data_IF_060695298195
#
_entry.id   IF_060695298195
#
_cell.length_a   1.000
_cell.length_b   1.000
_cell.length_c   1.000
_cell.angle_alpha   90.00
_cell.angle_beta   90.00
_cell.angle_gamma   90.00
#
_symmetry.space_group_name_H-M   'P 1'
#
loop_
_entity.id
_entity.type
_entity.pdbx_description
1 polymer ?
#
# COMPACT_ATOMS: atom_id res chain seq x y z
N UNK A 1 -10.12 -72.10 -8.24
CA UNK A 1 -8.70 -71.22 -7.67
C UNK A 1 -8.47 -70.29 -8.22
N UNK A 2 -9.04 -69.34 -8.18
CA UNK A 2 -9.00 -67.60 -8.75
C UNK A 2 -8.09 -66.78 -7.60
N UNK A 3 -7.32 -66.32 -8.25
CA UNK A 3 -6.36 -65.35 -7.60
C UNK A 3 -6.92 -64.08 -7.70
N UNK A 4 -7.37 -63.22 -7.25
CA UNK A 4 -7.43 -61.78 -7.32
C UNK A 4 -6.37 -60.84 -7.34
N UNK A 5 -5.94 -60.53 -8.57
CA UNK A 5 -4.39 -59.66 -8.61
C UNK A 5 -4.89 -58.10 -7.62
N UNK A 6 -4.49 -57.73 -6.94
CA UNK A 6 -4.43 -56.62 -5.83
C UNK A 6 -3.59 -55.50 -6.86
N UNK A 7 -4.67 -55.05 -8.14
CA UNK A 7 -3.87 -53.68 -8.42
C UNK A 7 -3.62 -52.03 -7.47
N UNK A 8 -2.59 -52.16 -7.29
CA UNK A 8 -2.26 -51.27 -6.46
C UNK A 8 -1.32 -50.10 -7.31
N UNK A 9 -2.51 -49.61 -8.25
CA UNK A 9 -1.99 -48.22 -9.30
C UNK A 9 -1.61 -47.11 -8.47
N UNK A 10 -0.24 -46.83 -8.31
CA UNK A 10 0.22 -45.82 -7.87
C UNK A 10 0.41 -44.16 -9.26
N UNK A 11 -0.55 -43.34 -8.61
CA UNK A 11 -0.66 -42.28 -9.53
C UNK A 11 0.38 -41.27 -8.63
N UNK A 12 1.67 -40.89 -9.56
CA UNK A 12 2.15 -39.50 -8.67
C UNK A 12 2.81 -39.63 -7.18
N UNK A 13 3.21 -40.63 -6.51
CA UNK A 13 3.48 -40.34 -4.94
C UNK A 13 2.53 -40.25 -4.16
N UNK A 14 1.03 -40.72 -4.64
CA UNK A 14 -0.31 -40.11 -3.77
C UNK A 14 -0.61 -41.86 -3.49
N UNK A 15 -0.96 -42.70 -2.23
CA UNK A 15 -1.11 -43.77 -2.03
C UNK A 15 -2.72 -43.31 -1.93
N UNK A 16 -3.71 -43.87 -2.58
CA UNK A 16 -4.98 -44.08 -2.47
C UNK A 16 -5.50 -45.15 -1.57
N UNK A 17 -5.99 -45.00 -0.84
CA UNK A 17 -6.89 -45.89 0.38
C UNK A 17 -7.97 -47.03 -0.29
N UNK A 18 -8.18 -47.54 -0.09
CA UNK A 18 -8.31 -49.33 -0.46
C UNK A 18 -9.72 -48.78 0.27
N UNK A 19 -10.80 -49.24 -1.62
CA UNK A 19 -12.64 -48.59 -1.33
C UNK A 19 -12.71 -47.38 -2.24
N UNK A 20 -11.95 -46.45 -2.68
CA UNK A 20 -12.06 -45.49 -3.54
C UNK A 20 -12.16 -46.30 -5.08
N UNK A 21 -13.97 -46.13 -5.68
CA UNK A 21 -14.44 -47.00 -6.41
C UNK A 21 -14.03 -46.25 -8.01
N UNK A 22 -13.64 -44.53 -7.64
CA UNK A 22 -13.76 -43.57 -9.05
C UNK A 22 -12.53 -42.69 -8.44
N UNK A 23 -11.56 -43.05 -9.89
CA UNK A 23 -10.47 -42.13 -10.03
C UNK A 23 -10.78 -40.81 -10.67
N UNK A 24 -12.31 -40.19 -10.85
CA UNK A 24 -12.63 -39.13 -11.02
C UNK A 24 -12.83 -38.04 -9.30
N UNK A 25 -12.62 -38.76 -8.28
CA UNK A 25 -12.97 -37.81 -6.99
C UNK A 25 -11.60 -37.37 -6.35
N UNK A 26 -10.41 -37.25 -7.43
CA UNK A 26 -9.18 -36.63 -7.51
C UNK A 26 -9.54 -35.52 -8.22
N UNK A 27 -9.94 -34.25 -8.14
CA UNK A 27 -9.84 -33.28 -8.88
C UNK A 27 -8.20 -32.80 -9.43
N UNK A 28 -7.99 -32.83 -10.59
CA UNK A 28 -6.73 -32.52 -11.18
C UNK A 28 -6.39 -31.08 -10.57
N UNK A 29 -4.80 -31.20 -10.19
CA UNK A 29 -4.27 -30.12 -9.48
C UNK A 29 -4.67 -28.72 -10.10
N UNK A 30 -4.90 -28.41 -10.96
CA UNK A 30 -5.65 -27.52 -11.78
C UNK A 30 -6.88 -27.07 -11.56
N UNK A 31 -8.36 -27.66 -11.25
CA UNK A 31 -9.23 -27.96 -10.92
C UNK A 31 -8.95 -27.08 -9.05
N UNK A 32 -8.41 -28.10 -8.13
CA UNK A 32 -7.70 -27.49 -7.01
C UNK A 32 -7.15 -25.94 -6.92
N UNK A 33 -6.45 -25.37 -7.89
CA UNK A 33 -6.03 -24.42 -8.50
C UNK A 33 -6.98 -23.02 -8.44
N UNK A 34 -7.87 -23.77 -9.40
CA UNK A 34 -9.43 -22.97 -9.74
C UNK A 34 -10.60 -22.30 -8.62
N UNK A 35 -10.07 -23.44 -7.24
CA UNK A 35 -11.28 -23.64 -6.60
C UNK A 35 -10.02 -22.44 -5.41
N UNK A 36 -8.93 -22.23 -5.40
CA UNK A 36 -8.54 -20.97 -4.96
C UNK A 36 -7.96 -19.93 -5.29
N UNK A 37 -8.57 -19.85 -6.72
CA UNK A 37 -8.06 -18.59 -7.65
C UNK A 37 -9.03 -17.18 -6.78
N UNK A 38 -9.01 -16.22 -6.46
CA UNK A 38 -9.32 -15.10 -5.58
C UNK A 38 -10.25 -14.61 -6.45
N UNK A 39 -9.92 -14.81 -8.34
CA UNK A 39 -11.48 -14.68 -9.19
C UNK A 39 -12.35 -15.37 -9.05
N UNK A 40 -12.35 -16.65 -8.79
CA UNK A 40 -13.41 -17.76 -9.06
C UNK A 40 -14.28 -17.79 -7.51
N UNK A 41 -13.26 -17.03 -6.47
CA UNK A 41 -14.27 -18.14 -4.89
C UNK A 41 -14.74 -16.81 -4.54
N UNK A 42 -15.25 -15.61 -5.18
CA UNK A 42 -15.68 -14.27 -4.92
C UNK A 42 -14.60 -14.12 -3.75
N UNK A 43 -13.43 -13.65 -4.02
CA UNK A 43 -12.48 -13.06 -3.14
C UNK A 43 -11.77 -11.55 -4.10
N UNK A 44 -13.34 -10.96 -4.36
CA UNK A 44 -12.55 -10.13 -5.35
C UNK A 44 -12.09 -8.71 -4.79
N UNK A 45 -12.07 -8.84 -3.20
CA UNK A 45 -11.17 -7.76 -2.58
C UNK A 45 -9.87 -7.99 -2.51
N UNK A 46 -9.02 -9.37 -2.88
CA UNK A 46 -7.60 -9.58 -2.82
C UNK A 46 -7.11 -9.26 -4.06
N UNK A 47 -7.78 -9.72 -5.24
CA UNK A 47 -7.55 -8.71 -6.56
C UNK A 47 -7.41 -7.46 -7.07
N UNK A 48 -8.81 -7.02 -6.62
CA UNK A 48 -8.16 -5.44 -6.13
C UNK A 48 -7.27 -4.69 -5.47
N UNK A 49 -7.30 -5.48 -4.47
CA UNK A 49 -5.86 -4.98 -3.59
C UNK A 49 -4.70 -5.33 -4.52
N UNK A 50 -4.27 -5.94 -4.89
CA UNK A 50 -3.29 -6.08 -5.87
C UNK A 50 -3.09 -5.25 -6.94
N UNK A 51 -4.34 -5.20 -7.35
CA UNK A 51 -4.42 -3.88 -8.87
C UNK A 51 -3.97 -3.13 -8.26
N UNK A 52 -4.68 -2.18 -7.37
CA UNK A 52 -4.37 -0.73 -6.88
C UNK A 52 -3.39 -0.67 -6.09
N UNK A 53 -2.99 -1.82 -5.62
CA UNK A 53 -1.63 -1.30 -4.85
C UNK A 53 -0.38 -1.65 -5.98
N UNK A 54 -0.39 -2.21 -7.07
CA UNK A 54 0.52 -2.04 -8.34
C UNK A 54 0.32 -0.30 -8.53
N UNK A 55 -0.98 0.08 -9.11
CA UNK A 55 -1.09 1.61 -9.56
C UNK A 55 -0.64 2.41 -8.14
N UNK A 56 -0.97 2.09 -7.01
CA UNK A 56 -0.24 3.32 -5.97
C UNK A 56 1.42 3.06 -6.30
N UNK A 57 2.16 1.56 -6.08
CA UNK A 57 3.19 1.84 -6.19
C UNK A 57 3.93 2.74 -7.49
N UNK A 58 3.28 2.44 -9.00
CA UNK A 58 3.87 3.46 -9.78
C UNK A 58 3.74 4.82 -8.91
N UNK A 59 2.78 5.23 -9.02
CA UNK A 59 2.19 6.73 -8.18
C UNK A 59 2.90 7.36 -7.52
N UNK A 60 3.80 6.31 -6.07
CA UNK A 60 4.84 6.69 -5.70
C UNK A 60 6.64 7.01 -6.34
N UNK A 61 6.53 5.96 -7.82
CA UNK A 61 7.36 6.25 -8.51
C UNK A 61 7.82 7.41 -9.06
N UNK A 62 6.27 7.66 -9.60
CA UNK A 62 6.27 9.07 -10.09
C UNK A 62 6.57 10.42 -9.54
N UNK A 63 5.93 10.14 -8.08
CA UNK A 63 6.28 11.16 -7.19
C UNK A 63 7.73 11.22 -7.01
N UNK A 64 8.53 10.25 -6.65
CA UNK A 64 10.22 10.31 -6.65
C UNK A 64 10.82 10.41 -7.71
N UNK A 65 10.54 10.70 -8.80
CA UNK A 65 11.14 11.11 -9.51
C UNK A 65 11.79 12.64 -9.91
N UNK A 66 11.36 13.34 -8.98
CA UNK A 66 11.02 14.38 -8.47
C UNK A 66 11.49 15.81 -10.25
N UNK A 67 10.68 15.38 -10.82
CA UNK A 67 10.64 15.81 -12.02
C UNK A 67 9.18 16.23 -12.27
N UNK A 68 8.65 16.82 -12.93
CA UNK A 68 7.36 17.85 -12.90
C UNK A 68 6.45 16.74 -13.35
N UNK A 69 5.50 16.75 -13.11
CA UNK A 69 4.57 15.48 -13.70
C UNK A 69 3.76 16.13 -14.70
N UNK A 70 3.63 15.18 -15.60
CA UNK A 70 2.65 15.76 -16.92
C UNK A 70 1.82 14.58 -16.74
N UNK A 71 0.54 15.24 -17.44
CA UNK A 71 -0.85 14.14 -17.55
C UNK A 71 -0.14 12.99 -18.42
N UNK A 72 0.33 12.77 -19.47
CA UNK A 72 0.76 11.23 -19.75
C UNK A 72 1.62 10.66 -19.03
N UNK A 73 1.89 10.60 -17.60
CA UNK A 73 3.02 9.92 -17.00
C UNK A 73 1.50 9.23 -15.64
N UNK A 74 0.46 9.87 -15.62
CA UNK A 74 -0.76 9.82 -15.04
C UNK A 74 -2.01 8.77 -15.38
N UNK A 75 -1.66 8.72 -17.23
CA UNK A 75 -3.10 8.04 -18.11
C UNK A 75 -3.07 6.61 -17.64
N UNK A 76 -1.95 6.06 -17.25
CA UNK A 76 -2.27 4.28 -17.02
C UNK A 76 -2.91 4.39 -15.00
N UNK A 77 -2.94 5.64 -14.36
CA UNK A 77 -2.71 5.64 -13.15
C UNK A 77 -4.53 6.47 -12.91
N UNK A 78 -4.88 7.70 -13.87
CA UNK A 78 -5.87 8.16 -13.95
C UNK A 78 -6.92 7.88 -14.65
N UNK A 79 -8.00 8.00 -13.26
CA UNK A 79 -9.94 8.02 -14.74
C UNK A 79 -9.77 9.67 -15.04
N UNK A 80 -10.35 9.64 -15.95
CA UNK A 80 -10.90 11.07 -17.05
C UNK A 80 -11.78 11.28 -15.96
N UNK A 81 -12.47 11.07 -15.25
CA UNK A 81 -13.65 11.32 -14.44
C UNK A 81 -13.21 11.64 -12.92
N UNK A 82 -11.64 11.70 -12.79
CA UNK A 82 -10.89 12.27 -11.54
C UNK A 82 -11.19 13.16 -10.79
N UNK A 83 -11.78 13.08 -9.58
CA UNK A 83 -11.73 14.62 -8.80
C UNK A 83 -11.03 14.27 -7.42
N UNK A 84 -10.34 14.96 -6.79
CA UNK A 84 -9.35 14.63 -5.74
C UNK A 84 -9.54 15.92 -4.89
N UNK A 85 -9.61 15.66 -3.35
CA UNK A 85 -9.15 16.75 -2.47
C UNK A 85 -7.40 17.51 -2.53
N UNK A 86 -7.30 18.72 -1.87
CA UNK A 86 -6.23 18.89 -1.28
C UNK A 86 -5.84 17.64 -0.36
N UNK A 87 -4.26 17.35 -0.90
CA UNK A 87 -3.52 16.42 -0.22
C UNK A 87 -3.03 17.05 0.88
N UNK A 88 -2.57 18.56 1.54
CA UNK A 88 -2.49 18.79 2.53
C UNK A 88 -3.05 20.11 3.03
N UNK A 89 -3.63 20.01 3.80
CA UNK A 89 -4.82 20.72 4.47
C UNK A 89 -4.20 22.26 4.48
N UNK A 90 -4.73 23.37 4.43
CA UNK A 90 -4.63 24.96 4.26
C UNK A 90 -3.94 25.54 5.94
N UNK A 91 -4.69 24.96 6.44
CA UNK A 91 -4.71 25.00 8.18
C UNK A 91 -3.92 24.38 9.13
N UNK A 92 -3.20 24.17 9.75
CA UNK A 92 -2.38 23.13 10.42
C UNK A 92 -1.87 23.89 11.96
N UNK A 93 -2.74 23.07 12.84
CA UNK A 93 -2.28 23.23 14.53
C UNK A 93 -1.49 22.77 14.89
N UNK A 94 -0.52 23.21 15.70
CA UNK A 94 0.82 22.43 16.73
C UNK A 94 -0.12 21.66 17.80
N UNK A 95 0.15 20.28 17.56
CA UNK A 95 -0.37 19.83 19.06
C UNK A 95 0.71 19.15 20.06
N UNK A 96 1.81 18.99 19.48
CA UNK A 96 2.75 18.71 20.55
C UNK A 96 3.94 19.49 19.93
N UNK A 97 4.81 19.61 21.01
CA UNK A 97 6.42 20.41 20.73
C UNK A 97 7.19 20.31 21.92
N UNK A 98 8.09 19.80 21.47
CA UNK A 98 9.51 19.82 22.25
C UNK A 98 10.83 20.03 22.04
N UNK A 99 12.10 20.05 22.44
CA UNK A 99 12.86 20.35 21.84
C UNK A 99 13.51 19.60 20.29
N UNK A 100 13.42 18.60 19.92
CA UNK A 100 13.57 17.95 18.96
C UNK A 100 12.51 17.80 17.96
N UNK A 101 11.15 17.93 18.06
CA UNK A 101 9.85 17.69 16.99
C UNK A 101 9.06 18.76 17.57
N UNK A 102 7.99 18.92 16.34
CA UNK A 102 6.87 19.90 15.76
C UNK A 102 6.42 18.75 15.47
N UNK A 103 5.08 18.29 15.70
CA UNK A 103 3.64 18.02 15.07
C UNK A 103 2.79 18.64 15.12
N UNK A 104 2.40 18.78 14.11
CA UNK A 104 1.14 19.48 13.56
C UNK A 104 0.28 18.87 12.79
N UNK A 105 -0.91 18.70 13.12
CA UNK A 105 -2.40 18.24 12.57
C UNK A 105 -3.44 19.22 11.61
N UNK A 106 -3.39 18.51 10.76
CA UNK A 106 -4.61 19.84 9.65
C UNK A 106 -6.03 18.60 9.70
N UNK A 107 -7.00 20.12 9.21
CA UNK A 107 -8.48 19.26 8.83
C UNK A 107 -8.37 18.91 7.92
N UNK A 108 -8.71 17.92 7.28
CA UNK A 108 -9.06 17.82 5.46
C UNK A 108 -9.83 19.18 4.95
N UNK A 109 -9.47 19.60 3.72
CA UNK A 109 -10.53 20.32 3.33
C UNK A 109 -10.75 19.45 1.80
N UNK A 110 -12.28 19.09 2.31
CA UNK A 110 -12.71 18.06 0.94
C UNK A 110 -13.61 19.14 -0.29
N UNK A 111 -13.90 20.50 0.01
CA UNK A 111 -14.47 21.19 -0.37
C UNK A 111 -13.56 21.49 -2.50
N UNK A 112 -12.30 21.17 -2.54
CA UNK A 112 -10.96 21.47 -3.59
C UNK A 112 -12.01 20.35 -4.53
N UNK A 113 -11.84 20.42 -5.56
CA UNK A 113 -12.07 19.52 -6.95
C UNK A 113 -10.77 19.28 -7.62
N UNK A 114 -9.91 18.56 -8.06
CA UNK A 114 -8.70 18.56 -8.35
C UNK A 114 -8.22 17.50 -9.55
N UNK A 115 -7.67 18.11 -10.32
CA UNK A 115 -7.37 16.72 -11.52
C UNK A 115 -6.20 16.19 -10.45
N UNK A 116 -5.69 14.60 -10.83
CA UNK A 116 -4.73 14.29 -10.17
C UNK A 116 -3.28 14.69 -10.04
N UNK A 117 -3.33 15.36 -11.26
CA UNK A 117 -1.69 16.47 -11.27
C UNK A 117 -1.82 17.49 -10.35
N UNK A 118 -2.74 18.20 -10.76
CA UNK A 118 -3.08 19.28 -9.95
C UNK A 118 -2.62 19.04 -8.17
N UNK A 119 -3.55 18.06 -7.92
CA UNK A 119 -3.64 17.23 -6.53
C UNK A 119 -1.82 17.35 -6.17
N UNK A 120 -1.04 16.10 -6.99
CA UNK A 120 0.09 16.02 -6.54
C UNK A 120 1.51 17.09 -6.69
N UNK A 121 0.79 18.21 -7.79
CA UNK A 121 1.82 19.05 -7.81
C UNK A 121 1.91 19.96 -6.71
N UNK A 122 0.38 20.18 -5.97
CA UNK A 122 0.14 20.84 -5.27
C UNK A 122 0.70 20.81 -3.77
N UNK A 123 1.00 18.98 -3.83
CA UNK A 123 1.57 18.15 -2.21
C UNK A 123 3.24 18.53 -2.86
N UNK A 124 3.64 18.41 -3.68
CA UNK A 124 4.70 18.28 -4.41
C UNK A 124 5.71 19.97 -4.07
N UNK A 125 5.06 20.96 -4.15
CA UNK A 125 5.28 22.28 -4.19
C UNK A 125 5.70 22.63 -2.65
N UNK A 126 5.59 21.76 -1.34
CA UNK A 126 5.81 22.21 -0.60
C UNK A 126 7.38 21.58 -0.32
N UNK A 127 7.93 21.14 -1.07
CA UNK A 127 9.12 20.29 -0.55
C UNK A 127 10.37 21.24 -1.94
N UNK A 128 11.38 21.49 -1.15
CA UNK A 128 12.36 21.67 -2.08
C UNK A 128 12.80 21.02 -3.30
N UNK A 129 12.98 20.10 -3.19
CA UNK A 129 13.63 19.18 -3.85
C UNK A 129 12.89 17.93 -4.23
N UNK A 130 11.71 17.82 -3.95
CA UNK A 130 10.67 16.95 -4.04
C UNK A 130 11.37 15.62 -2.31
N UNK A 131 9.82 15.00 -2.29
CA UNK A 131 10.29 14.02 -1.30
C UNK A 131 11.27 13.05 -1.29
N UNK A 132 11.97 12.22 0.02
CA UNK A 132 12.85 11.64 0.29
C UNK A 132 12.49 10.00 -0.54
N UNK A 133 11.57 10.13 0.42
CA UNK A 133 10.72 8.75 0.55
C UNK A 133 8.95 9.05 0.53
N UNK A 134 8.79 7.96 -0.22
CA UNK A 134 7.18 7.50 -0.19
C UNK A 134 6.86 6.37 0.74
N UNK A 135 5.49 6.06 0.77
CA UNK A 135 4.78 4.88 1.14
C UNK A 135 3.61 4.54 1.02
N UNK A 136 3.17 4.26 0.13
CA UNK A 136 1.70 4.40 -0.27
C UNK A 136 1.17 2.65 0.32
N UNK A 137 0.54 2.61 0.85
CA UNK A 137 0.00 0.99 1.64
C UNK A 137 -1.69 0.90 1.71
N UNK A 138 -2.12 0.35 0.63
CA UNK A 138 -3.70 0.17 0.56
C UNK A 138 -3.77 -1.36 1.87
N UNK A 139 -4.87 -0.79 2.75
CA UNK A 139 -4.64 -1.70 4.33
C UNK A 139 -6.19 -1.71 4.07
N UNK A 140 -6.99 -1.37 3.07
CA UNK A 140 -8.54 -1.80 3.69
C UNK A 140 -9.22 -1.96 2.00
N UNK A 141 -9.93 -2.24 1.75
CA UNK A 141 -11.33 -2.43 0.65
C UNK A 141 -12.24 -2.50 1.32
N UNK A 142 -13.33 -0.72 1.45
CA UNK A 142 -13.88 -0.81 2.02
C UNK A 142 -16.15 -0.96 1.38
N UNK A 143 -16.16 -1.16 0.05
CA UNK A 143 -17.23 -1.02 -0.48
C UNK A 143 -16.95 -1.70 -1.90
N UNK A 144 -17.18 -2.60 -2.47
CA UNK A 144 -18.18 -2.34 -4.04
C UNK A 144 -19.40 -2.01 -4.05
N UNK A 145 -19.57 -1.14 -4.94
CA UNK A 145 -21.08 -0.75 -5.70
C UNK A 145 -21.23 -1.49 -6.83
N UNK A 146 -21.74 -3.13 -6.69
CA UNK A 146 -22.07 -3.54 -7.85
C UNK A 146 -23.93 -2.88 -8.13
N UNK A 147 -24.14 -1.32 -8.36
CA UNK A 147 -25.36 -1.31 -8.83
C UNK A 147 -25.38 -1.94 -10.71
N UNK A 148 -25.71 -3.18 -10.59
CA UNK A 148 -26.31 -3.98 -11.68
C UNK A 148 -26.10 -3.73 -13.10
N UNK A 149 -24.87 -2.68 -13.26
CA UNK A 149 -24.19 -2.71 -14.35
C UNK A 149 -22.67 -2.38 -14.71
N UNK A 150 -21.93 -3.12 -14.72
CA UNK A 150 -20.54 -3.85 -14.32
C UNK A 150 -19.67 -2.55 -15.30
N UNK A 151 -20.40 -1.74 -15.84
CA UNK A 151 -19.47 -0.34 -16.49
C UNK A 151 -19.70 0.61 -15.58
N UNK A 152 -20.18 0.78 -14.44
CA UNK A 152 -20.32 2.09 -13.70
C UNK A 152 -19.90 1.41 -12.34
N UNK A 153 -19.44 0.27 -11.84
CA UNK A 153 -18.73 -0.35 -10.59
C UNK A 153 -17.75 0.71 -10.17
N UNK A 154 -17.73 0.33 -8.96
CA UNK A 154 -16.26 1.38 -8.11
C UNK A 154 -16.10 0.79 -6.91
N UNK A 155 -14.68 0.80 -6.56
CA UNK A 155 -14.93 0.63 -5.12
C UNK A 155 -14.27 1.24 -4.49
N UNK A 156 -13.83 1.53 -3.38
CA UNK A 156 -12.87 2.46 -2.09
C UNK A 156 -11.69 1.47 -1.77
N UNK A 157 -10.67 2.94 -1.50
CA UNK A 157 -9.73 1.60 -0.67
C UNK A 157 -9.25 2.61 0.28
N UNK A 158 -8.63 2.44 1.17
CA UNK A 158 -8.00 3.03 2.56
C UNK A 158 -6.67 2.85 2.31
N UNK A 159 -5.68 4.00 2.13
CA UNK A 159 -4.66 4.08 1.78
C UNK A 159 -3.89 4.70 2.92
N UNK A 160 -3.18 4.35 3.79
CA UNK A 160 -2.21 4.89 4.97
C UNK A 160 -0.59 5.50 3.76
N UNK A 161 -0.62 6.38 4.19
CA UNK A 161 0.53 7.30 3.60
C UNK A 161 1.32 7.82 4.29
N UNK A 162 2.87 7.64 3.76
CA UNK A 162 4.24 8.13 4.64
C UNK A 162 5.18 9.08 3.64
N UNK A 163 5.11 10.06 3.66
CA UNK A 163 5.90 10.76 2.94
C UNK A 163 7.09 11.42 3.81
N UNK A 164 8.66 11.89 3.19
CA UNK A 164 9.27 12.47 4.25
C UNK A 164 10.73 13.11 3.03
N UNK A 165 10.73 13.90 3.92
CA UNK A 165 11.73 14.66 2.91
C UNK A 165 11.66 16.09 3.50
N UNK A 166 12.59 16.90 2.69
CA UNK A 166 12.75 18.40 3.01
C UNK A 166 11.67 19.24 2.69
N UNK A 167 10.46 19.38 3.89
CA UNK A 167 9.17 20.57 3.29
C UNK A 167 9.81 21.94 3.99
N UNK A 168 9.25 22.41 3.24
CA UNK A 168 9.65 24.28 3.45
C UNK A 168 10.52 24.73 4.36
N UNK A 169 12.05 24.04 3.91
CA UNK A 169 13.29 23.69 4.84
C UNK A 169 13.80 23.33 5.60
N UNK A 170 12.94 22.57 6.24
CA UNK A 170 12.62 21.28 7.01
C UNK A 170 12.93 19.79 7.37
N UNK A 171 13.52 19.09 7.63
CA UNK A 171 13.10 17.71 7.70
C UNK A 171 11.87 17.30 8.32
N UNK A 172 11.27 17.21 7.39
CA UNK A 172 9.81 16.29 8.07
C UNK A 172 8.81 15.40 7.40
N UNK A 173 8.06 14.70 7.90
CA UNK A 173 7.30 13.69 7.88
C UNK A 173 5.93 13.95 7.62
N UNK A 174 5.18 13.60 6.60
CA UNK A 174 3.80 13.45 6.56
C UNK A 174 3.46 12.30 6.89
N UNK A 175 2.19 11.66 7.72
CA UNK A 175 1.33 10.73 7.75
C UNK A 175 0.21 11.04 7.54
N UNK A 176 -0.40 10.14 7.01
CA UNK A 176 -1.83 10.66 6.34
C UNK A 176 -2.67 9.52 6.19
N UNK A 177 -4.02 9.58 5.91
CA UNK A 177 -5.00 8.39 5.66
C UNK A 177 -5.86 9.11 4.54
N UNK A 178 -6.01 8.23 3.17
CA UNK A 178 -6.33 8.54 2.47
C UNK A 178 -7.65 8.08 2.41
N UNK A 179 -8.77 8.12 1.82
CA UNK A 179 -9.98 7.61 1.17
C UNK A 179 -9.66 7.19 -0.35
N UNK A 180 -9.67 6.41 -1.16
CA UNK A 180 -9.37 6.25 -2.68
C UNK A 180 -10.32 5.58 -3.17
N UNK A 181 -10.95 6.20 -4.68
CA UNK A 181 -12.08 5.76 -5.14
C UNK A 181 -11.42 5.33 -6.41
N UNK A 182 -11.92 4.01 -6.98
CA UNK A 182 -11.04 3.49 -7.87
C UNK A 182 -12.43 2.99 -8.80
N UNK A 183 -12.49 2.94 -10.09
CA UNK A 183 -12.90 1.95 -10.82
C UNK A 183 -13.02 0.51 -10.78
N UNK A 184 -13.96 -0.12 -11.24
CA UNK A 184 -14.02 -1.39 -10.76
C UNK A 184 -13.65 -2.17 -12.13
N UNK A 185 -12.46 -2.61 -12.01
CA UNK A 185 -11.63 -3.32 -13.46
C UNK A 185 -10.91 -4.48 -12.26
N UNK A 186 -10.81 -5.56 -12.56
CA UNK A 186 -9.24 -6.71 -12.20
C UNK A 186 -8.41 -6.78 -12.99
N UNK A 187 -8.21 -6.22 -14.18
CA UNK A 187 -6.95 -5.66 -14.53
C UNK A 187 -6.02 -4.33 -14.59
N UNK A 188 -6.90 -3.38 -15.10
CA UNK A 188 -6.68 -2.10 -14.72
C UNK A 188 -7.22 -0.94 -14.11
N UNK A 189 -7.40 -1.32 -12.82
CA UNK A 189 -8.47 0.04 -12.24
C UNK A 189 -7.87 0.98 -12.42
N UNK A 190 -8.70 2.48 -12.87
CA UNK A 190 -8.32 3.85 -12.35
C UNK A 190 -8.46 4.39 -11.16
N UNK A 191 -7.60 5.39 -10.49
CA UNK A 191 -8.18 6.03 -9.41
C UNK A 191 -9.22 7.52 -10.24
N UNK A 192 -10.13 7.23 -9.47
CA UNK A 192 -11.14 8.01 -9.41
C UNK A 192 -11.46 9.66 -8.80
N UNK A 193 -11.02 9.33 -7.24
CA UNK A 193 -10.42 10.35 -6.79
C UNK A 193 -9.52 9.78 -5.14
N UNK A 194 -9.19 11.29 -5.10
CA UNK A 194 -8.59 10.66 -3.47
C UNK A 194 -9.16 12.07 -2.62
N UNK A 195 -9.48 11.21 -0.85
CA UNK A 195 -9.98 12.34 0.32
C UNK A 195 -9.11 12.02 0.77
N UNK A 196 -8.62 13.17 2.04
CA UNK A 196 -7.84 12.90 3.09
C UNK A 196 -8.79 12.88 3.96
N UNK A 197 -8.63 12.11 4.63
CA UNK A 197 -9.41 11.53 6.18
C UNK A 197 -8.40 11.96 7.21
N UNK A 198 -7.09 12.01 7.42
CA UNK A 198 -6.25 12.28 8.44
C UNK A 198 -5.04 12.93 8.18
N UNK A 199 -4.41 13.83 8.45
CA UNK A 199 -2.80 14.16 8.18
C UNK A 199 -2.18 15.26 9.43
N UNK A 200 -1.28 14.69 9.68
CA UNK A 200 -0.45 15.28 10.33
C UNK A 200 0.95 15.44 9.83
N UNK A 201 1.98 16.44 10.34
CA UNK A 201 3.14 16.17 10.02
C UNK A 201 4.33 16.37 11.33
N UNK A 202 5.21 15.58 11.12
CA UNK A 202 6.11 15.46 11.98
C UNK A 202 7.29 16.53 11.50
N UNK A 203 7.13 17.80 12.36
CA UNK A 203 8.48 18.49 11.67
C UNK A 203 9.96 18.36 12.56
N UNK A 204 11.04 17.97 12.56
CA UNK A 204 12.16 18.08 12.77
C UNK A 204 13.06 19.67 13.36
N UNK A 205 12.68 19.16 14.66
CA UNK A 205 13.94 21.04 15.17
C UNK A 205 15.24 21.09 15.27
N UNK A 206 15.66 20.11 15.41
CA UNK A 206 17.50 19.74 15.47
C UNK A 206 18.14 19.92 13.99
N UNK A 207 19.18 20.09 14.37
CA UNK A 207 19.86 20.17 12.34
C UNK A 207 20.25 18.53 12.69
N UNK A 208 20.72 17.94 11.14
CA UNK A 208 20.52 16.83 10.77
C UNK A 208 21.97 16.30 11.33
N UNK A 209 22.89 17.39 11.93
CA UNK A 209 24.13 16.83 12.67
C UNK A 209 23.53 15.67 13.93
N UNK A 210 22.53 15.96 14.10
CA UNK A 210 22.02 15.79 15.83
C UNK A 210 21.56 14.46 15.90
N UNK A 211 22.47 12.91 16.36
CA UNK A 211 21.78 12.14 16.07
C UNK A 211 20.37 12.16 17.30
N UNK A 212 19.47 11.67 16.60
CA UNK A 212 18.30 11.11 17.45
C UNK A 212 18.16 10.59 18.48
N UNK A 213 19.34 8.64 18.30
CA UNK A 213 19.78 7.78 18.61
C UNK A 213 21.00 7.33 18.81
N UNK A 214 21.49 7.05 19.66
CA UNK A 214 22.81 6.49 20.16
C UNK A 214 22.76 4.93 20.33
N UNK A 215 23.51 3.99 19.14
CA UNK A 215 23.98 2.91 19.71
C UNK A 215 24.42 2.95 21.16
N UNK A 216 23.54 2.39 22.59
CA UNK A 216 24.42 2.05 23.29
C UNK A 216 24.71 0.58 23.30
N UNK A 217 24.65 -0.10 23.02
CA UNK A 217 24.80 -1.79 23.06
C UNK A 217 26.16 -1.61 23.94
N UNK A 218 27.12 -1.34 23.14
CA UNK A 218 28.54 -1.50 23.67
C UNK A 218 28.36 -1.38 25.11
N UNK A 219 27.87 -0.03 25.54
CA UNK A 219 27.86 0.70 27.11
C UNK A 219 27.18 0.27 27.71
N UNK A 220 26.18 -0.77 27.50
CA UNK A 220 25.01 -1.70 28.00
C UNK A 220 25.74 -2.87 28.75
N UNK A 221 26.24 -3.83 27.40
CA UNK A 221 27.15 -5.05 27.48
C UNK A 221 28.37 -5.31 27.45
N UNK A 222 29.00 -4.33 27.77
CA UNK A 222 30.65 -4.43 27.84
C UNK A 222 31.19 -5.46 28.72
N UNK A 223 30.34 -5.38 29.89
CA UNK A 223 31.32 -6.48 31.00
C UNK A 223 30.12 -8.04 30.75
N UNK A 224 29.66 -8.13 29.43
CA UNK A 224 28.75 -9.31 28.89
C UNK A 224 30.10 -10.57 27.94
N UNK A 225 30.58 -11.41 28.43
CA UNK A 225 31.12 -12.20 28.06
C UNK A 225 30.74 -12.67 26.55
N UNK A 226 29.81 -13.02 26.57
CA UNK A 226 28.58 -13.64 25.58
C UNK A 226 28.76 -12.08 24.45
N UNK A 227 28.20 -10.92 24.62
CA UNK A 227 28.26 -9.99 23.97
C UNK A 227 29.64 -10.06 23.21
N UNK A 228 30.83 -10.12 23.92
CA UNK A 228 32.13 -9.70 23.46
C UNK A 228 32.70 -11.04 22.61
N UNK A 229 32.43 -12.49 22.99
CA UNK A 229 32.99 -12.95 22.49
C UNK A 229 31.93 -13.77 20.81
N UNK A 230 30.86 -13.67 21.23
CA UNK A 230 29.68 -13.77 20.05
C UNK A 230 28.97 -12.80 18.88
N UNK A 231 29.00 -11.06 19.33
CA UNK A 231 28.29 -10.15 18.68
C UNK A 231 29.86 -9.42 18.29
N UNK A 232 30.92 -9.26 19.07
CA UNK A 232 32.10 -8.48 18.56
C UNK A 232 32.60 -9.27 18.01
N UNK A 233 32.59 -10.23 17.09
CA UNK A 233 33.68 -11.07 16.34
C UNK A 233 33.62 -10.56 14.46
#
# INVERSE_FOLDING_TARGET
>A
VSGEEKNNSVIRGMIVAPGLKDPKVIAPLEDAWKRIDPKEDGWDSEVLNEVATKKLKALSEIILSKSLIKEKDLEEIESDEYRGSKLRPKLLNEIYKNEEFIVKRGMPDKSSRLSLKETINELLSFFAEGPEKIALKLYKIDQFDSLGKKSDSVFKGRVLVNISGNLNGKYSQINSEWDTLWSFSYESPKLKGIDVLFYEEVIRRTSDSQKLFIDVTGSVFRDDVAYTHQLLK
#
